data_IF_036200026993
#
_entry.id   IF_036200026993
#
_cell.length_a   1.000
_cell.length_b   1.000
_cell.length_c   1.000
_cell.angle_alpha   90.00
_cell.angle_beta   90.00
_cell.angle_gamma   90.00
#
_symmetry.space_group_name_H-M   'P 1'
#
loop_
_entity.id
_entity.type
_entity.pdbx_description
1 polymer ?
#
# COMPACT_ATOMS: atom_id res chain seq x y z
N UNK A 1 20.09 -6.09 -10.66
CA UNK A 1 19.54 -6.32 -9.10
C UNK A 1 20.22 -5.66 -8.35
N UNK A 2 19.55 -4.61 -7.60
CA UNK A 2 19.86 -3.88 -6.22
C UNK A 2 19.91 -5.05 -5.32
N UNK A 3 21.07 -4.87 -4.36
CA UNK A 3 21.24 -5.55 -3.58
C UNK A 3 21.91 -5.07 -2.42
N UNK A 4 21.02 -5.09 -0.80
CA UNK A 4 21.54 -4.26 0.29
C UNK A 4 21.60 -5.43 1.28
N UNK A 5 22.48 -5.67 2.43
CA UNK A 5 22.81 -6.05 4.05
C UNK A 5 21.42 -5.93 4.59
N UNK A 6 21.15 -7.01 4.87
CA UNK A 6 20.29 -7.10 6.25
C UNK A 6 21.20 -7.22 7.74
N UNK A 7 21.06 -6.34 8.55
CA UNK A 7 21.82 -6.38 9.65
C UNK A 7 20.62 -6.07 10.56
N UNK A 8 21.30 -6.49 11.95
CA UNK A 8 20.44 -6.78 14.01
C UNK A 8 21.05 -5.10 14.24
N UNK A 9 20.04 -3.97 14.77
CA UNK A 9 20.71 -2.87 15.33
C UNK A 9 19.84 -3.01 16.86
N UNK A 10 20.67 -3.11 17.98
CA UNK A 10 20.30 -3.38 19.35
C UNK A 10 18.85 -5.16 19.09
N UNK A 11 17.26 -4.50 19.05
CA UNK A 11 16.50 -5.57 19.01
C UNK A 11 15.62 -5.44 18.15
N UNK A 12 16.17 -4.64 17.00
CA UNK A 12 15.87 -4.49 14.85
C UNK A 12 16.32 -4.73 14.18
N UNK A 13 15.79 -5.48 12.76
CA UNK A 13 16.32 -5.81 11.84
C UNK A 13 16.67 -4.55 11.12
N UNK A 14 17.32 -3.71 10.41
CA UNK A 14 17.47 -3.28 9.53
C UNK A 14 18.05 -3.25 8.01
N UNK A 15 17.34 -2.71 6.98
CA UNK A 15 18.03 -2.75 5.69
C UNK A 15 18.69 -1.85 5.15
N UNK A 16 20.24 -1.92 4.20
CA UNK A 16 20.69 -1.15 4.22
C UNK A 16 20.72 -0.53 2.37
N UNK A 17 19.83 0.26 1.89
CA UNK A 17 19.40 0.90 0.77
C UNK A 17 20.26 1.40 0.21
N UNK A 18 21.08 0.45 -1.22
CA UNK A 18 21.85 1.24 -1.86
C UNK A 18 21.09 2.97 -2.26
N UNK A 19 22.32 3.55 -3.12
CA UNK A 19 21.47 5.03 -3.21
C UNK A 19 20.72 4.60 -4.19
N UNK A 20 20.89 3.95 -5.22
CA UNK A 20 19.85 4.35 -6.31
C UNK A 20 18.29 3.62 -5.67
N UNK A 21 18.12 3.00 -4.64
CA UNK A 21 16.69 2.51 -4.12
C UNK A 21 16.49 3.37 -2.79
N UNK A 22 17.25 4.86 -2.87
CA UNK A 22 16.90 5.39 -1.59
C UNK A 22 15.60 6.07 -2.06
N UNK A 23 14.62 6.08 -0.72
CA UNK A 23 13.54 7.27 -1.13
C UNK A 23 13.83 8.77 -0.89
N UNK A 24 12.94 9.70 -1.73
CA UNK A 24 13.16 11.00 -1.41
C UNK A 24 13.64 11.62 0.29
N UNK A 25 14.30 12.59 0.40
CA UNK A 25 14.42 13.00 1.90
C UNK A 25 13.65 13.05 2.47
N UNK A 26 12.13 13.79 1.78
CA UNK A 26 10.89 14.04 2.53
C UNK A 26 10.44 12.92 3.20
N UNK A 27 10.73 11.48 2.94
CA UNK A 27 9.98 10.30 3.51
C UNK A 27 11.08 9.80 4.39
N UNK A 28 10.53 10.11 5.19
CA UNK A 28 10.68 9.45 6.98
C UNK A 28 9.90 8.41 7.49
N UNK A 29 8.57 7.68 7.21
CA UNK A 29 8.03 7.01 7.41
C UNK A 29 7.63 5.95 6.25
N UNK A 30 7.38 4.93 6.25
CA UNK A 30 6.90 3.95 5.40
C UNK A 30 5.99 2.68 5.98
N UNK A 31 4.81 2.63 5.42
CA UNK A 31 4.58 0.86 5.30
C UNK A 31 5.09 0.10 5.35
N UNK A 32 4.80 -0.95 5.85
CA UNK A 32 5.76 -2.38 5.95
C UNK A 32 4.72 -3.00 5.55
N UNK A 33 4.22 -4.01 4.29
CA UNK A 33 3.43 -4.97 4.11
C UNK A 33 4.34 -6.47 3.95
N UNK A 34 3.61 -7.29 3.92
CA UNK A 34 4.35 -8.75 4.58
C UNK A 34 3.28 -9.31 3.12
N UNK A 35 4.39 -9.69 1.97
CA UNK A 35 4.09 -10.31 1.20
C UNK A 35 4.59 -11.92 0.93
N UNK A 36 4.35 -12.75 1.72
CA UNK A 36 5.44 -14.10 1.55
C UNK A 36 6.35 -13.86 2.39
N UNK A 37 7.61 -14.02 1.62
CA UNK A 37 8.84 -14.06 2.02
C UNK A 37 9.58 -12.44 1.77
N UNK A 38 8.45 -11.66 1.31
CA UNK A 38 9.14 -10.32 0.35
C UNK A 38 8.35 -9.25 1.31
N UNK A 39 8.90 -7.96 1.64
CA UNK A 39 8.41 -6.91 2.45
C UNK A 39 8.27 -5.18 1.18
N UNK A 40 7.14 -5.05 1.20
CA UNK A 40 7.00 -4.35 0.38
C UNK A 40 6.90 -2.66 1.33
N UNK A 41 8.02 -1.75 1.01
CA UNK A 41 8.05 -0.47 1.38
C UNK A 41 7.26 0.39 0.84
N UNK A 42 6.22 1.08 1.27
CA UNK A 42 5.51 1.90 0.67
C UNK A 42 5.78 3.46 1.51
N UNK A 43 5.88 4.91 1.15
CA UNK A 43 5.81 5.81 2.12
C UNK A 43 4.40 5.96 2.70
N UNK A 44 4.21 6.53 3.78
CA UNK A 44 3.25 6.87 4.75
C UNK A 44 1.59 7.04 3.57
N UNK A 45 1.87 8.18 3.27
CA UNK A 45 0.88 8.67 2.05
C UNK A 45 0.39 8.40 1.29
N UNK A 46 1.46 6.83 0.26
CA UNK A 46 1.19 6.16 -0.68
C UNK A 46 0.38 4.85 0.04
N UNK A 47 -0.61 5.43 0.67
CA UNK A 47 -1.06 3.97 0.82
C UNK A 47 -1.77 3.12 0.34
N UNK A 48 -2.42 3.46 -0.59
CA UNK A 48 -3.31 3.55 -1.78
C UNK A 48 -2.52 2.48 -2.71
N UNK A 49 -1.13 2.99 -2.96
CA UNK A 49 -0.84 2.18 -4.07
C UNK A 49 -0.87 0.61 -4.12
N UNK A 50 -1.22 -0.21 -3.04
CA UNK A 50 -1.09 -1.21 -2.91
C UNK A 50 -2.65 -1.72 -3.43
N UNK A 51 -3.62 -1.05 -3.14
CA UNK A 51 -4.95 -1.60 -3.74
C UNK A 51 -4.79 -1.15 -5.46
N UNK A 52 -4.31 -0.46 -5.90
CA UNK A 52 -4.40 -0.30 -7.26
C UNK A 52 -3.00 -1.57 -8.01
N UNK A 53 -2.25 -1.43 -7.63
CA UNK A 53 -1.13 -2.55 -7.89
C UNK A 53 -1.62 -3.69 -7.80
N UNK A 54 -2.98 -4.22 -7.27
CA UNK A 54 -3.01 -5.41 -6.51
C UNK A 54 -3.68 -6.19 -8.04
N UNK A 55 -3.31 -7.75 -8.30
CA UNK A 55 -3.63 -8.17 -9.22
C UNK A 55 -5.16 -8.89 -9.21
N UNK A 56 -5.98 -8.99 -7.90
CA UNK A 56 -6.95 -8.65 -7.58
C UNK A 56 -8.12 -7.52 -8.45
N UNK A 57 -8.86 -8.49 -9.09
CA UNK A 57 -9.35 -7.19 -10.33
C UNK A 57 -10.88 -7.81 -9.68
N UNK A 58 -12.27 -6.54 -9.97
CA UNK A 58 -13.07 -6.85 -10.45
C UNK A 58 -13.28 -8.10 -11.16
N UNK A 59 -14.10 -8.69 -11.42
CA UNK A 59 -14.95 -9.70 -12.71
C UNK A 59 -15.47 -8.22 -13.72
N UNK A 60 -15.24 -8.65 -14.77
CA UNK A 60 -15.40 -7.35 -15.95
C UNK A 60 -16.79 -7.36 -16.16
N UNK A 61 -18.00 -7.97 -15.77
CA UNK A 61 -19.65 -7.44 -15.50
C UNK A 61 -19.79 -7.16 -14.09
N UNK A 62 -18.87 -7.08 -13.18
CA UNK A 62 -19.04 -6.20 -12.10
C UNK A 62 -19.27 -4.86 -12.10
N UNK A 63 -20.90 -4.47 -11.58
CA UNK A 63 -21.52 -3.44 -11.65
C UNK A 63 -21.65 -2.70 -13.03
N UNK A 64 -21.94 -3.52 -14.23
CA UNK A 64 -21.99 -2.61 -15.29
C UNK A 64 -23.01 -1.52 -15.14
N UNK A 65 -24.25 -1.45 -14.47
CA UNK A 65 -24.73 -0.31 -13.97
C UNK A 65 -24.84 0.10 -12.18
N UNK A 66 -24.67 1.18 -12.69
CA UNK A 66 -25.13 2.00 -10.93
C UNK A 66 -26.24 1.60 -10.75
N UNK A 67 -26.89 0.94 -10.07
CA UNK A 67 -28.33 1.21 -9.01
C UNK A 67 -29.36 2.64 -9.05
N UNK A 68 -29.97 2.62 -8.96
CA UNK A 68 -30.59 4.19 -9.18
C UNK A 68 -31.12 4.54 -7.79
N UNK A 69 -30.36 5.67 -7.26
CA UNK A 69 -30.42 6.43 -6.11
C UNK A 69 -31.66 6.81 -5.78
N UNK A 70 -32.50 6.70 -5.29
CA UNK A 70 -34.19 6.68 -4.74
C UNK A 70 -33.76 7.23 -3.42
N UNK A 71 -33.80 9.03 -2.95
CA UNK A 71 -34.33 9.37 -1.48
C UNK A 71 -35.30 9.04 -0.83
N UNK A 72 -35.35 8.21 0.38
CA UNK A 72 -36.49 7.99 0.86
C UNK A 72 -37.00 8.76 2.14
N UNK A 73 -38.31 9.48 2.31
CA UNK A 73 -38.46 10.33 3.47
C UNK A 73 -38.03 9.42 4.88
N UNK A 74 -37.30 10.49 5.71
CA UNK A 74 -37.10 10.25 6.84
C UNK A 74 -37.87 10.55 7.59
N UNK A 75 -38.17 9.82 9.34
CA UNK A 75 -38.82 10.39 10.09
C UNK A 75 -38.85 11.41 10.48
N UNK A 76 -39.68 12.33 10.76
CA UNK A 76 -39.81 14.01 11.78
C UNK A 76 -39.56 13.46 12.56
N UNK A 77 -38.61 14.37 13.01
CA UNK A 77 -37.95 14.33 15.12
C UNK A 77 -39.21 14.46 15.97
#
# INVERSE_FOLDING_TARGET
MLQGSIFVNNKTQAVRLPVDARFDESVKRVVIRKVGKERILSPIENTWDSFFLSDNKVSDDFLTKRAEQTESIRESF
#
